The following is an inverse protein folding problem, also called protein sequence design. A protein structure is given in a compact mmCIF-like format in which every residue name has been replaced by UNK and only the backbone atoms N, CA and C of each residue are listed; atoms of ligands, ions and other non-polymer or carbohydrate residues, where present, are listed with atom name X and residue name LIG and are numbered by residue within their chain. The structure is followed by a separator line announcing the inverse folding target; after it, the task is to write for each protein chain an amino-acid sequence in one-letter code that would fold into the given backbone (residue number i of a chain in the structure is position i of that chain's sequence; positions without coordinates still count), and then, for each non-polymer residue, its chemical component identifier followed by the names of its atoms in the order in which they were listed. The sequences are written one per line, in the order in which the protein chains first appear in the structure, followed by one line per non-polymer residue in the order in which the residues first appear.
data_IF_700567187088
#
_entry.id   IF_700567187088
#
_cell.length_a   1.000
_cell.length_b   1.000
_cell.length_c   1.000
_cell.angle_alpha   90.00
_cell.angle_beta   90.00
_cell.angle_gamma   90.00
#
_symmetry.space_group_name_H-M   'P 1'
#
loop_
_entity.id
_entity.type
_entity.pdbx_description
1 polymer ?
#
# COMPACT_ATOMS: atom_id res chain seq x y z
N UNK A 1 2.97 -18.69 6.30
CA UNK A 1 1.80 -17.80 6.46
C UNK A 1 2.24 -16.42 7.45
N UNK A 2 2.12 -15.05 6.75
CA UNK A 2 2.19 -14.55 7.49
C UNK A 2 1.40 -14.08 8.44
N UNK A 3 1.27 -13.58 10.00
CA UNK A 3 0.09 -13.21 10.81
C UNK A 3 -0.24 -12.30 11.26
N UNK A 4 0.45 -11.18 10.16
CA UNK A 4 -0.04 -9.42 10.52
C UNK A 4 1.15 -9.07 9.05
N UNK A 5 -0.03 -8.34 8.33
CA UNK A 5 0.48 -7.48 7.18
C UNK A 5 -0.13 -6.40 6.89
N UNK A 6 1.22 -5.92 6.37
CA UNK A 6 0.09 -4.08 5.26
C UNK A 6 0.19 -4.52 4.01
N UNK A 7 -0.40 -4.46 3.91
CA UNK A 7 -0.95 -4.16 2.25
C UNK A 7 -1.28 -2.90 1.69
N UNK A 8 -0.41 -2.24 0.95
CA UNK A 8 -0.30 -1.07 0.28
C UNK A 8 -1.12 -0.99 -0.72
N UNK A 9 -1.63 -0.54 -1.12
CA UNK A 9 -2.65 -0.33 -2.55
C UNK A 9 -2.30 0.98 -3.60
N UNK A 10 -1.55 0.92 -4.32
CA UNK A 10 -1.76 1.99 -5.13
C UNK A 10 -2.78 2.76 -5.66
N UNK A 11 -3.43 4.17 -5.50
CA UNK A 11 -4.21 5.37 -5.66
C UNK A 11 -4.57 4.77 -7.16
N UNK A 12 -3.60 4.64 -8.20
CA UNK A 12 -4.25 4.44 -9.42
C UNK A 12 -5.13 3.56 -9.63
N UNK A 13 -5.44 2.46 -8.74
CA UNK A 13 -6.02 1.25 -8.93
C UNK A 13 -7.20 1.55 -8.50
N UNK A 14 -7.45 2.86 -7.61
CA UNK A 14 -8.86 3.60 -7.06
C UNK A 14 -10.20 3.97 -8.42
N UNK A 15 -9.30 4.63 -9.63
CA UNK A 15 -9.68 5.76 -10.48
C UNK A 15 -10.00 4.65 -11.75
N UNK A 16 -10.04 3.29 -11.50
CA UNK A 16 -9.86 2.67 -12.99
C UNK A 16 -9.47 3.41 -14.19
N UNK A 17 -10.60 3.48 -15.53
CA UNK A 17 -9.68 3.92 -16.22
C UNK A 17 -9.90 5.18 -16.50
N UNK A 18 -10.58 5.94 -15.74
CA UNK A 18 -11.10 7.48 -16.19
C UNK A 18 -10.27 8.30 -15.00
N UNK A 19 -10.07 8.52 -13.87
CA UNK A 19 -9.41 8.42 -12.52
C UNK A 19 -10.69 8.84 -11.68
N UNK A 20 -10.52 9.91 -11.06
CA UNK A 20 -11.21 10.07 -9.31
C UNK A 20 -11.71 8.39 -8.84
N UNK A 21 -13.12 8.09 -8.36
CA UNK A 21 -13.28 6.95 -7.69
C UNK A 21 -13.98 5.91 -8.79
N UNK A 22 -13.46 5.21 -9.27
CA UNK A 22 -14.30 3.67 -9.78
C UNK A 22 -14.95 2.75 -8.79
N UNK A 23 -15.78 2.63 -8.70
CA UNK A 23 -17.06 1.70 -7.61
C UNK A 23 -16.46 0.44 -7.92
N UNK A 24 -16.55 0.00 -9.22
CA UNK A 24 -15.99 -1.57 -9.75
C UNK A 24 -14.58 -1.81 -8.99
N UNK A 25 -13.68 -0.86 -9.35
CA UNK A 25 -12.02 -0.89 -9.06
C UNK A 25 -11.87 -1.19 -7.67
N UNK A 26 -12.82 -0.69 -6.70
CA UNK A 26 -12.53 -0.71 -5.37
C UNK A 26 -13.04 -1.46 -4.69
N UNK A 27 -14.35 -2.38 -5.48
CA UNK A 27 -15.10 -3.29 -5.03
C UNK A 27 -13.83 -4.78 -5.37
N UNK A 28 -13.18 -4.62 -6.47
CA UNK A 28 -12.49 -5.58 -6.41
C UNK A 28 -11.18 -5.94 -5.70
N UNK A 29 -10.44 -4.22 -5.39
CA UNK A 29 -10.04 -4.46 -4.07
C UNK A 29 -10.40 -4.88 -2.89
N UNK A 30 -11.12 -4.83 -2.42
CA UNK A 30 -11.90 -4.93 -1.34
C UNK A 30 -12.23 -6.34 -0.97
N UNK A 31 -12.63 -7.06 -2.11
CA UNK A 31 -12.80 -8.07 -2.40
C UNK A 31 -11.12 -9.18 -2.16
N UNK A 32 -10.34 -8.91 -2.95
CA UNK A 32 -9.18 -9.48 -2.44
C UNK A 32 -8.28 -9.24 -0.99
N UNK A 33 -9.21 -8.07 -0.46
CA UNK A 33 -8.86 -8.06 1.26
C UNK A 33 -9.65 -8.93 1.96
N UNK A 34 -11.01 -8.96 1.30
CA UNK A 34 -12.06 -10.11 2.39
C UNK A 34 -11.66 -11.40 2.16
N UNK A 35 -10.95 -11.68 1.01
CA UNK A 35 -10.82 -12.93 0.44
C UNK A 35 -9.57 -13.37 1.36
N UNK A 36 -8.40 -12.69 2.08
CA UNK A 36 -7.44 -12.75 2.44
C UNK A 36 -7.59 -12.53 4.26
N UNK A 37 -9.11 -11.84 4.24
CA UNK A 37 -9.25 -11.84 5.68
C UNK A 37 -9.97 -13.11 6.57
N UNK A 38 -10.03 -14.29 5.62
CA UNK A 38 -11.00 -15.23 5.79
C UNK A 38 -10.02 -15.86 6.68
N UNK A 39 -8.62 -16.06 6.52
CA UNK A 39 -7.15 -15.98 6.97
C UNK A 39 -7.25 -15.89 8.57
N UNK A 40 -8.05 -15.09 9.14
CA UNK A 40 -7.63 -15.27 10.96
C UNK A 40 -6.80 -14.13 11.03
N UNK A 41 -5.60 -13.43 9.86
CA UNK A 41 -4.77 -12.56 10.50
C UNK A 41 -4.76 -10.89 10.22
N UNK A 42 -4.27 -10.10 11.03
CA UNK A 42 -4.24 -8.86 11.21
C UNK A 42 -3.97 -8.11 10.38
N UNK A 43 -4.72 -7.45 9.08
CA UNK A 43 -4.48 -6.73 7.89
C UNK A 43 -4.80 -5.17 8.02
N UNK A 44 -3.00 -4.33 8.17
CA UNK A 44 -3.55 -2.81 7.79
C UNK A 44 -3.49 -2.78 6.30
N UNK A 45 -3.91 -1.43 6.04
CA UNK A 45 -4.07 -1.11 4.40
C UNK A 45 -3.83 0.29 4.57
N UNK A 46 -2.90 0.93 3.48
CA UNK A 46 -2.24 1.99 3.12
C UNK A 46 -3.05 2.36 1.70
N UNK A 47 -3.34 3.14 1.71
CA UNK A 47 -3.97 3.20 -0.10
C UNK A 47 -3.50 4.61 -0.61
N UNK A 48 -2.76 4.94 -1.49
CA UNK A 48 -2.51 6.30 -2.50
C UNK A 48 -3.65 7.16 -2.96
N UNK A 49 -3.09 7.91 -3.06
CA UNK A 49 -4.37 9.30 -3.46
C UNK A 49 -3.69 9.20 -5.03
N UNK A 50 -2.74 8.60 -5.49
CA UNK A 50 -2.84 9.30 -7.66
C UNK A 50 -3.85 8.84 -8.09
N UNK A 51 -4.97 8.72 -8.11
CA UNK A 51 -6.48 8.62 -8.76
C UNK A 51 -6.81 10.36 -9.01
N UNK A 52 -6.71 11.15 -7.30
CA UNK A 52 -7.49 12.20 -7.56
C UNK A 52 -6.31 12.84 -7.30
N UNK A 53 -5.06 13.15 -6.81
CA UNK A 53 -4.47 14.38 -7.33
C UNK A 53 -2.61 13.63 -7.11
N UNK A 54 -1.93 14.04 -7.59
CA UNK A 54 -0.41 13.76 -7.35
C UNK A 54 0.48 14.70 -6.98
N UNK A 55 1.20 14.88 -6.35
CA UNK A 55 1.98 15.73 -5.73
C UNK A 55 3.27 16.01 -7.09
N UNK A 56 3.83 15.10 -7.76
CA UNK A 56 4.45 15.62 -9.13
C UNK A 56 3.34 16.59 -10.05
N UNK A 57 2.02 16.74 -10.00
CA UNK A 57 1.55 18.05 -10.92
C UNK A 57 1.81 18.86 -10.09
N UNK A 58 1.94 19.35 -9.03
CA UNK A 58 2.04 21.01 -8.70
C UNK A 58 2.38 21.86 -9.78
N UNK A 59 3.63 21.58 -10.17
CA UNK A 59 3.74 22.69 -11.01
C UNK A 59 2.86 22.77 -12.59
N UNK A 60 1.68 21.69 -12.47
CA UNK A 60 0.96 22.16 -13.48
C UNK A 60 -0.27 22.71 -12.99
N UNK A 61 -0.17 22.90 -11.73
CA UNK A 61 -1.25 23.67 -10.79
C UNK A 61 -1.26 24.83 -10.25
N UNK A 62 0.09 25.66 -10.59
CA UNK A 62 0.93 26.24 -10.04
C UNK A 62 0.78 27.14 -8.09
N UNK A 63 0.33 25.32 -7.59
CA UNK A 63 1.03 25.44 -6.25
C UNK A 63 1.95 25.07 -5.94
N UNK A 64 2.05 25.10 -4.78
CA UNK A 64 3.63 25.01 -3.78
C UNK A 64 3.51 23.12 -3.54
N UNK A 65 4.80 22.73 -3.93
CA UNK A 65 5.08 21.19 -3.59
C UNK A 65 4.24 20.92 -2.29
N UNK A 66 4.61 21.52 -1.35
CA UNK A 66 4.11 20.94 0.70
C UNK A 66 2.68 21.30 0.48
N UNK A 67 1.64 22.30 -0.45
CA UNK A 67 0.08 22.04 -0.58
C UNK A 67 0.15 20.86 -1.43
N UNK A 68 0.39 20.72 -2.86
CA UNK A 68 0.04 20.01 -3.70
C UNK A 68 0.27 18.25 -2.71
N UNK A 69 0.80 18.17 -1.73
CA UNK A 69 1.53 17.08 -1.02
C UNK A 69 0.17 17.04 0.01
N UNK A 70 -0.15 18.16 1.00
CA UNK A 70 -1.66 17.67 1.62
C UNK A 70 -2.42 17.83 0.58
N UNK A 71 -3.00 18.05 -0.05
CA UNK A 71 -3.80 17.73 -1.18
C UNK A 71 -4.04 15.97 -1.91
N UNK A 72 -2.86 15.76 -1.76
CA UNK A 72 -2.78 14.34 -1.80
C UNK A 72 -2.95 13.29 -1.24
N UNK A 73 -2.42 13.97 0.83
CA UNK A 73 -2.82 13.37 1.57
C UNK A 73 -4.31 13.10 2.24
N UNK A 74 -5.17 13.94 1.59
CA UNK A 74 -6.92 14.33 1.60
C UNK A 74 -7.49 12.96 0.96
N UNK A 75 -6.62 13.07 -0.79
CA UNK A 75 -6.93 11.83 -1.48
C UNK A 75 -6.86 10.92 -1.21
N UNK A 76 -6.31 10.33 -0.08
CA UNK A 76 -5.67 9.42 0.55
C UNK A 76 -7.27 9.26 1.56
N UNK A 77 -7.64 10.09 2.07
CA UNK A 77 -8.22 9.70 3.02
C UNK A 77 -9.90 9.60 2.41
N UNK A 78 -10.08 10.34 1.18
CA UNK A 78 -11.57 9.96 0.86
C UNK A 78 -11.27 8.45 0.12
N UNK A 79 -9.80 8.02 -0.35
CA UNK A 79 -10.38 6.60 -0.94
C UNK A 79 -10.34 5.63 0.32
N UNK A 80 -9.63 5.89 1.50
CA UNK A 80 -9.55 5.29 2.52
C UNK A 80 -11.50 5.17 3.20
N UNK A 81 -12.03 6.02 3.43
CA UNK A 81 -13.74 5.97 3.33
C UNK A 81 -14.48 5.21 2.78
N UNK A 82 -13.90 5.47 0.78
CA UNK A 82 -14.84 4.40 0.26
C UNK A 82 -14.07 3.09 0.60
N UNK A 83 -12.98 2.82 0.48
CA UNK A 83 -12.49 1.47 0.64
C UNK A 83 -12.94 0.68 2.42
N UNK A 84 -13.11 1.77 2.74
CA UNK A 84 -13.99 1.27 4.44
C UNK A 84 -15.39 1.13 3.96
N UNK A 85 -16.30 1.99 3.61
CA UNK A 85 -17.81 1.84 3.08
C UNK A 85 -17.89 0.47 2.05
N UNK A 86 -17.31 0.21 1.27
CA UNK A 86 -17.54 -0.88 0.43
C UNK A 86 -17.04 -2.20 1.27
N UNK A 87 -15.95 -1.85 2.01
CA UNK A 87 -15.99 -3.57 3.09
C UNK A 87 -16.92 -3.52 4.12
N UNK A 88 -16.93 -2.79 4.70
CA UNK A 88 -18.23 -2.80 5.75
C UNK A 88 -19.73 -3.13 5.15
N UNK A 89 -19.95 -2.28 4.22
CA UNK A 89 -21.71 -2.04 3.83
C UNK A 89 -21.70 -4.02 2.42
N UNK A 90 -20.56 -4.43 1.94
CA UNK A 90 -20.62 -5.38 1.00
C UNK A 90 -20.09 -6.45 1.43
N UNK A 91 -19.30 -6.24 2.02
CA UNK A 91 -18.14 -7.98 3.01
C UNK A 91 -18.67 -7.76 4.37
N UNK A 92 -19.21 -6.68 4.83
CA UNK A 92 -19.44 -7.45 6.50
C UNK A 92 -18.37 -6.89 7.33
N UNK A 93 -17.34 -6.78 6.95
CA UNK A 93 -16.08 -6.39 7.29
C UNK A 93 -15.92 -5.04 8.60
N UNK A 94 -15.51 -5.59 9.66
CA UNK A 94 -15.77 -4.50 10.72
C UNK A 94 -14.10 -4.06 10.18
N UNK A 95 -13.90 -2.17 10.13
CA UNK A 95 -12.86 -1.48 9.34
C UNK A 95 -12.84 -0.18 10.01
N UNK A 96 -11.46 0.09 10.02
CA UNK A 96 -10.87 2.12 10.99
C UNK A 96 -10.36 2.26 10.09
N UNK A 97 -10.79 3.04 9.85
CA UNK A 97 -9.82 4.65 9.06
C UNK A 97 -9.18 5.45 10.05
N UNK A 98 -7.76 5.41 10.21
CA UNK A 98 -6.97 6.24 11.21
C UNK A 98 -6.07 6.90 10.32
N UNK A 99 -6.36 8.40 10.72
CA UNK A 99 -5.29 9.83 9.90
C UNK A 99 -4.10 10.03 10.37
N UNK A 100 -3.43 10.29 9.45
CA UNK A 100 -2.08 10.68 9.87
C UNK A 100 -2.11 12.67 10.18
N UNK A 101 -3.03 13.20 9.85
CA UNK A 101 -3.73 14.26 9.77
C UNK A 101 -4.88 14.34 10.66
N UNK A 102 -4.93 15.40 11.56
CA UNK A 102 -6.24 15.35 12.46
C UNK A 102 -7.34 15.58 11.63
N UNK A 103 -8.71 14.97 11.75
CA UNK A 103 -9.79 15.39 10.66
C UNK A 103 -11.24 14.10 11.34
N UNK A 104 -11.04 14.88 12.37
CA UNK A 104 -12.30 14.02 14.16
C UNK A 104 -13.64 13.90 13.43
N UNK A 105 -14.06 14.30 13.07
CA UNK A 105 -15.77 14.06 12.30
C UNK A 105 -15.50 13.23 11.19
N UNK A 106 -14.44 12.53 10.77
CA UNK A 106 -14.45 11.58 9.33
C UNK A 106 -13.65 10.60 9.88
N UNK A 107 -12.29 10.16 10.58
CA UNK A 107 -11.27 9.72 10.59
C UNK A 107 -10.83 9.36 12.46
N UNK A 108 -10.57 8.87 12.88
CA UNK A 108 -9.92 8.45 13.93
C UNK A 108 -8.06 8.84 13.82
N UNK A 109 -8.20 9.79 15.13
CA UNK A 109 -6.43 10.40 14.63
C UNK A 109 -5.75 8.87 14.92
N UNK A 110 -4.72 8.74 13.95
CA UNK A 110 -3.71 7.66 14.12
C UNK A 110 -2.85 7.66 15.28
N UNK A 111 -2.92 6.57 15.99
CA UNK A 111 -2.06 6.22 17.53
C UNK A 111 -1.99 4.58 17.33
N UNK A 112 -0.68 4.28 17.28
CA UNK A 112 -0.06 3.30 17.36
C UNK A 112 -0.56 2.33 18.28
N UNK A 113 -0.41 2.42 19.47
CA UNK A 113 -1.72 1.49 20.44
C UNK A 113 -3.03 1.06 20.12
N UNK A 114 -3.59 2.12 19.64
CA UNK A 114 -4.99 1.75 19.34
C UNK A 114 -5.15 1.08 17.92
N UNK A 115 -4.26 1.37 16.56
CA UNK A 115 -4.54 0.89 15.71
C UNK A 115 -3.71 -0.77 15.57
N UNK A 116 -2.97 -1.00 16.97
CA UNK A 116 -2.93 -2.91 16.95
C UNK A 116 -4.39 -3.06 17.85
N UNK A 117 -4.68 -2.58 19.04
CA UNK A 117 -5.89 -3.19 19.28
C UNK A 117 -6.74 -3.25 18.42
N UNK A 118 -7.05 -2.67 17.42
CA UNK A 118 -7.75 -2.74 16.41
C UNK A 118 -7.69 -4.18 15.42
N UNK A 119 -6.73 -4.37 15.46
CA UNK A 119 -5.69 -5.11 14.59
C UNK A 119 -6.29 -6.68 15.11
N UNK A 120 -5.92 -6.70 16.58
CA UNK A 120 -5.96 -7.84 17.81
C UNK A 120 -7.70 -8.13 17.80
N UNK A 121 -8.28 -6.94 17.56
CA UNK A 121 -10.08 -7.20 17.38
C UNK A 121 -10.62 -8.06 16.31
N UNK A 122 -9.62 -8.04 15.15
CA UNK A 122 -10.04 -8.54 13.90
C UNK A 122 -10.55 -7.48 13.28
N UNK A 123 -9.97 -6.33 13.06
CA UNK A 123 -10.42 -5.26 12.09
C UNK A 123 -10.18 -5.00 11.52
N UNK A 124 -9.97 -4.58 9.70
CA UNK A 124 -9.30 -4.41 9.30
C UNK A 124 -8.62 -2.31 9.78
N UNK A 125 -7.09 -2.30 10.01
CA UNK A 125 -7.33 -0.74 9.79
C UNK A 125 -6.70 -0.07 8.85
N UNK A 126 -6.84 0.91 8.29
CA UNK A 126 -7.24 1.55 7.30
C UNK A 126 -6.38 2.99 7.52
N UNK A 127 -4.82 3.69 6.75
CA UNK A 127 -4.16 4.48 7.58
C UNK A 127 -4.28 5.33 6.33
N UNK A 128 -4.98 6.39 6.31
CA UNK A 128 -4.73 7.54 5.89
C UNK A 128 -3.78 8.62 6.07
N UNK A 129 -3.79 9.75 5.19
CA UNK A 129 -2.83 11.12 5.01
C UNK A 129 -1.32 10.76 5.01
N UNK A 130 -1.36 9.67 4.79
CA UNK A 130 0.32 8.91 4.44
C UNK A 130 0.99 9.28 5.94
N UNK A 131 2.36 10.05 5.81
CA UNK A 131 3.03 10.25 7.10
C UNK A 131 2.54 11.41 7.87
N UNK A 132 1.81 12.27 7.01
CA UNK A 132 0.87 13.45 7.64
C UNK A 132 2.46 14.73 7.59
N UNK A 133 3.65 14.32 6.77
CA UNK A 133 4.32 15.09 6.42
C UNK A 133 4.29 15.24 4.87
N UNK A 134 4.60 16.53 4.15
CA UNK A 134 5.18 16.43 3.10
C UNK A 134 5.88 16.11 2.72
N UNK A 135 6.73 16.03 1.53
CA UNK A 135 8.11 15.37 0.85
C UNK A 135 8.15 13.47 1.25
N UNK A 136 7.18 13.39 1.72
CA UNK A 136 7.11 11.52 1.62
C UNK A 136 6.18 10.77 0.95
N UNK A 137 6.76 9.65 0.09
CA UNK A 137 5.51 9.25 -0.61
C UNK A 137 4.74 7.97 0.69
N UNK A 138 3.59 8.16 -0.34
CA UNK A 138 2.68 6.85 0.41
C UNK A 138 3.70 5.51 0.43
N UNK A 139 4.49 5.08 -0.27
CA UNK A 139 5.50 3.76 -0.27
C UNK A 139 6.05 4.08 1.17
N UNK A 140 6.25 5.40 1.41
CA UNK A 140 7.44 5.39 2.38
C UNK A 140 6.54 5.54 4.03
N UNK A 141 5.07 5.78 3.93
CA UNK A 141 4.39 5.73 5.02
C UNK A 141 4.06 4.26 5.09
N UNK A 142 3.79 3.11 4.15
CA UNK A 142 3.38 2.17 4.38
C UNK A 142 4.76 1.13 4.93
N UNK A 143 5.33 1.74 4.81
CA UNK A 143 6.96 1.40 5.77
C UNK A 143 6.70 1.51 7.00
N UNK A 144 6.90 2.83 7.18
CA UNK A 144 6.61 2.86 8.52
C UNK A 144 5.06 2.83 9.16
N UNK A 145 3.91 2.61 8.42
CA UNK A 145 2.69 1.93 9.17
C UNK A 145 2.98 0.43 9.67
N UNK A 146 4.05 -0.38 8.47
CA UNK A 146 4.35 -1.67 8.76
C UNK A 146 5.18 -2.05 10.15
N UNK A 147 6.34 -0.78 10.33
CA UNK A 147 6.96 -1.31 10.92
C UNK A 147 6.06 -0.79 12.60
N UNK A 148 5.25 0.00 12.02
CA UNK A 148 4.66 0.45 13.56
C UNK A 148 3.91 -0.42 14.60
N UNK A 149 3.01 -1.34 13.31
CA UNK A 149 2.46 -2.13 13.93
C UNK A 149 3.01 -3.67 14.09
N UNK A 150 4.30 -3.48 13.67
CA UNK A 150 4.91 -4.82 13.82
C UNK A 150 4.03 -5.69 12.86
N UNK A 151 4.41 -5.78 11.49
CA UNK A 151 3.60 -6.49 10.39
C UNK A 151 5.20 -7.44 10.14
N UNK A 152 4.74 -8.43 9.63
CA UNK A 152 5.84 -9.65 9.25
C UNK A 152 6.11 -8.95 7.73
N UNK A 153 5.72 -8.24 7.16
CA UNK A 153 5.48 -8.18 5.42
C UNK A 153 4.77 -7.13 5.20
N UNK A 154 5.27 -6.14 4.16
CA UNK A 154 4.55 -5.81 3.86
C UNK A 154 4.32 -6.13 2.43
N UNK A 155 3.24 -5.92 1.48
CA UNK A 155 2.50 -6.50 0.31
C UNK A 155 2.44 -4.83 0.00
N UNK A 156 2.79 -4.88 -1.58
CA UNK A 156 2.99 -3.59 -2.30
C UNK A 156 2.04 -4.36 -3.71
N UNK A 157 0.81 -3.60 -3.50
CA UNK A 157 -0.24 -4.31 -4.62
C UNK A 157 -0.22 -3.40 -5.77
N UNK A 158 0.00 -3.63 -7.00
CA UNK A 158 0.11 -2.53 -7.93
C UNK A 158 -0.51 -3.04 -9.37
N UNK A 159 -0.67 -2.43 -10.54
CA UNK A 159 -1.01 -3.31 -11.50
C UNK A 159 0.37 -3.81 -12.41
N UNK A 160 1.16 -4.36 -11.57
CA UNK A 160 2.46 -5.11 -12.33
C UNK A 160 2.93 -6.43 -11.39
N UNK A 161 2.92 -7.19 -11.90
CA UNK A 161 2.81 -8.74 -11.68
C UNK A 161 4.55 -8.75 -10.43
N UNK A 162 5.56 -7.76 -10.72
CA UNK A 162 6.75 -8.10 -10.04
C UNK A 162 7.80 -7.21 -10.22
N UNK A 163 9.07 -6.80 -10.03
CA UNK A 163 9.91 -6.29 -10.47
C UNK A 163 11.15 -7.28 -11.26
N UNK A 164 11.57 -5.96 -12.20
CA UNK A 164 12.45 -6.99 -13.91
C UNK A 164 13.13 -5.48 -13.41
N UNK A 165 14.14 -6.53 -14.16
CA UNK A 165 15.52 -5.97 -14.69
C UNK A 165 15.63 -4.60 -16.01
N UNK A 166 14.74 -4.59 -16.47
CA UNK A 166 14.39 -3.83 -17.14
C UNK A 166 12.52 -3.38 -17.30
N UNK A 167 12.52 -1.86 -18.44
CA UNK A 167 11.09 -2.25 -18.21
C UNK A 167 10.21 -3.11 -18.94
N UNK A 168 9.69 -4.16 -18.62
CA UNK A 168 8.85 -4.78 -19.96
C UNK A 168 7.53 -4.51 -20.61
N UNK A 169 7.76 -3.11 -20.57
CA UNK A 169 6.72 -2.51 -21.97
C UNK A 169 7.41 -2.07 -22.67
N UNK A 170 9.19 -1.47 -22.33
CA UNK A 170 9.95 -0.99 -23.50
C UNK A 170 11.00 -2.47 -23.89
N UNK A 171 10.94 -3.34 -23.34
CA UNK A 171 11.72 -4.56 -23.77
C UNK A 171 11.34 -5.86 -23.37
N UNK A 172 11.21 -6.41 -24.06
CA UNK A 172 10.72 -7.89 -24.78
C UNK A 172 11.62 -9.36 -23.60
N UNK A 173 12.62 -8.74 -23.76
CA UNK A 173 13.69 -9.55 -23.15
C UNK A 173 13.93 -9.58 -21.46
N UNK A 174 13.07 -7.91 -20.76
CA UNK A 174 12.88 -7.97 -19.43
C UNK A 174 12.77 -9.17 -18.56
N UNK A 175 13.81 -9.41 -17.50
CA UNK A 175 13.79 -10.74 -16.67
C UNK A 175 13.06 -10.34 -15.35
N UNK A 176 11.79 -11.13 -14.95
CA UNK A 176 11.76 -11.12 -13.66
C UNK A 176 12.20 -11.28 -12.79
N UNK A 177 12.33 -10.79 -11.56
CA UNK A 177 13.28 -10.96 -9.95
C UNK A 177 11.90 -11.99 -9.37
N UNK A 178 12.39 -13.03 -9.12
CA UNK A 178 12.05 -14.04 -8.09
C UNK A 178 12.06 -12.95 -6.36
N UNK A 179 13.10 -12.61 -6.42
CA UNK A 179 13.71 -12.69 -4.99
C UNK A 179 14.49 -11.45 -5.71
N UNK A 180 14.55 -10.19 -4.64
CA UNK A 180 15.91 -9.27 -5.18
C UNK A 180 16.31 -8.60 -3.62
N UNK A 181 17.63 -8.62 -3.09
CA UNK A 181 17.89 -7.80 -1.91
C UNK A 181 17.93 -6.25 -2.06
N UNK A 182 17.58 -5.50 -1.04
CA UNK A 182 17.53 -4.28 -0.71
C UNK A 182 18.21 -3.63 -1.47
N UNK A 183 19.80 -4.08 -1.35
CA UNK A 183 21.19 -3.59 -1.96
C UNK A 183 20.76 -3.10 -3.12
N UNK A 184 21.02 -4.49 -3.52
CA UNK A 184 20.41 -4.37 -5.04
C UNK A 184 19.48 -3.59 -5.90
N UNK A 185 18.58 -3.47 -5.01
CA UNK A 185 17.12 -2.54 -5.69
C UNK A 185 17.60 -0.52 -5.97
N UNK A 186 18.23 -0.81 -4.31
CA UNK A 186 19.10 0.63 -4.47
C UNK A 186 20.50 0.96 -5.38
N UNK A 187 20.99 -0.22 -5.53
CA UNK A 187 22.24 0.20 -6.12
C UNK A 187 21.86 0.09 -7.56
N UNK A 188 21.03 -0.86 -8.29
CA UNK A 188 19.99 -0.98 -9.61
C UNK A 188 19.71 0.53 -9.86
N UNK A 189 18.74 1.07 -8.81
CA UNK A 189 17.84 1.89 -8.85
C UNK A 189 16.69 1.48 -9.73
N UNK A 190 16.38 -0.11 -9.00
CA UNK A 190 15.04 -0.28 -9.85
C UNK A 190 13.90 0.28 -9.20
N UNK A 191 12.85 0.98 -10.29
CA UNK A 191 11.80 1.69 -9.78
C UNK A 191 10.38 0.79 -9.05
N UNK A 192 10.54 0.58 -7.91
CA UNK A 192 10.02 -0.54 -7.27
C UNK A 192 9.02 0.91 -6.28
N UNK A 193 9.89 1.37 -5.96
CA UNK A 193 9.43 2.44 -4.00
C UNK A 193 10.55 3.05 -4.61
N UNK A 194 10.23 4.49 -3.36
CA UNK A 194 10.83 5.33 -3.53
C UNK A 194 12.69 4.85 -2.50
N UNK A 195 13.86 5.42 -2.57
CA UNK A 195 14.86 4.83 -2.12
C UNK A 195 14.45 4.94 -0.58
N UNK A 196 14.23 6.20 -0.20
CA UNK A 196 13.48 5.96 1.68
C UNK A 196 12.80 4.60 2.27
N UNK A 197 11.74 4.44 1.16
CA UNK A 197 10.88 3.39 1.66
C UNK A 197 11.88 1.88 1.53
N UNK A 198 12.74 1.88 0.61
CA UNK A 198 13.85 0.56 0.24
C UNK A 198 14.95 0.79 1.67
N UNK A 199 15.31 1.90 2.39
CA UNK A 199 15.96 2.17 3.08
C UNK A 199 15.60 1.43 4.59
N UNK A 200 14.57 2.07 4.95
CA UNK A 200 13.80 1.92 5.86
C UNK A 200 13.33 0.53 6.15
N UNK A 201 12.92 -0.45 4.80
CA UNK A 201 12.44 -1.93 4.93
C UNK A 201 14.07 -2.80 5.36
N UNK A 202 15.05 -2.06 4.50
CA UNK A 202 16.50 -2.97 5.14
C UNK A 202 17.01 -2.73 6.76
N UNK A 203 17.11 -1.16 6.82
CA UNK A 203 17.12 -0.51 8.56
C UNK A 203 16.47 -1.86 9.28
N UNK A 204 15.00 -1.85 8.91
CA UNK A 204 14.19 -3.04 9.80
C UNK A 204 13.93 -4.43 9.80
N UNK A 205 14.65 -4.96 8.26
CA UNK A 205 14.57 -6.10 8.56
C UNK A 205 13.55 -6.91 7.67
N UNK A 206 12.26 -5.89 7.49
CA UNK A 206 10.96 -6.08 6.85
C UNK A 206 11.30 -6.00 5.34
N UNK A 207 10.80 -6.94 4.80
CA UNK A 207 10.13 -8.06 3.72
C UNK A 207 9.00 -6.95 3.22
N UNK A 208 9.26 -6.54 1.51
CA UNK A 208 8.13 -6.36 0.74
C UNK A 208 8.49 -7.53 0.05
N UNK A 209 6.75 -7.79 -0.98
CA UNK A 209 6.60 -8.12 -1.79
C UNK A 209 5.70 -7.38 -2.76
N UNK A 210 6.10 -7.09 -4.05
CA UNK A 210 5.28 -6.72 -5.24
C UNK A 210 4.58 -7.63 -6.10
N UNK A 211 3.14 -7.55 -5.96
CA UNK A 211 2.55 -8.12 -7.19
C UNK A 211 1.08 -8.02 -7.51
N UNK A 212 0.91 -8.41 -8.04
CA UNK A 212 -0.66 -7.60 -9.13
C UNK A 212 -1.78 -7.83 -8.82
N UNK A 213 -2.23 -7.15 -8.21
CA UNK A 213 -3.78 -6.74 -7.58
C UNK A 213 -4.68 -7.22 -8.07
N UNK A 214 -5.11 -7.31 -9.59
CA UNK A 214 -6.04 -7.65 -10.62
C UNK A 214 -6.05 -9.18 -10.66
N UNK A 215 -5.09 -9.82 -10.06
CA UNK A 215 -4.95 -11.22 -10.46
C UNK A 215 -5.48 -12.06 -8.84
N UNK A 216 -6.51 -12.65 -9.42
CA UNK A 216 -7.58 -13.04 -8.13
C UNK A 216 -6.79 -13.67 -7.18
N UNK A 217 -7.26 -13.74 -6.14
CA UNK A 217 -6.53 -14.84 -5.33
C UNK A 217 -4.88 -14.44 -4.43
N UNK A 218 -4.31 -13.25 -5.23
CA UNK A 218 -2.47 -12.79 -4.88
C UNK A 218 -2.26 -12.42 -3.94
N UNK A 219 -3.36 -11.62 -3.37
CA UNK A 219 -2.83 -11.02 -1.66
C UNK A 219 -3.41 -12.44 -0.93
N UNK A 220 -3.70 -12.93 -0.55
CA UNK A 220 -4.15 -14.77 0.06
C UNK A 220 -3.32 -15.19 -0.40
N UNK A 221 -2.74 -15.84 -1.51
CA UNK A 221 -1.42 -16.81 -1.71
C UNK A 221 -0.29 -16.15 -1.13
N UNK A 222 -0.26 -14.61 -1.76
CA UNK A 222 1.34 -13.87 -1.13
C UNK A 222 1.43 -14.58 0.58
N UNK A 223 0.08 -14.15 0.99
CA UNK A 223 0.03 -14.03 3.21
C UNK A 223 0.60 -15.65 3.31
N UNK A 224 -0.47 -16.79 2.42
CA UNK A 224 0.27 -17.72 2.54
C UNK A 224 1.71 -17.93 2.41
N UNK A 225 2.48 -17.25 1.56
CA UNK A 225 3.70 -17.95 1.48
C UNK A 225 3.96 -17.99 -0.24
N UNK A 226 2.94 -18.03 -0.61
CA UNK A 226 3.71 -18.55 -1.75
C UNK A 226 4.28 -17.30 -3.18
N UNK A 227 4.66 -18.02 -4.13
CA UNK A 227 5.54 -17.28 -4.94
C UNK A 227 4.83 -16.45 -6.34
N UNK A 228 4.04 -15.02 -5.82
CA UNK A 228 3.08 -14.57 -6.71
C UNK A 228 3.67 -13.43 -6.89
N UNK A 229 4.61 -12.98 -6.81
CA UNK A 229 5.13 -11.32 -7.04
C UNK A 229 7.09 -11.80 -7.19
N UNK A 230 7.88 -10.80 -6.97
CA UNK A 230 9.26 -10.74 -6.42
C UNK A 230 8.90 -9.82 -4.60
N UNK A 231 9.93 -11.29 -4.19
CA UNK A 231 10.33 -10.46 -2.54
C UNK A 231 11.69 -9.75 -2.57
N UNK A 232 11.41 -8.77 -2.14
CA UNK A 232 12.34 -7.97 -1.76
C UNK A 232 12.81 -7.91 0.03
N UNK A 233 14.38 -8.91 0.17
CA UNK A 233 14.50 -8.73 1.40
C UNK A 233 15.91 -8.59 1.77
N UNK A 234 16.62 -9.21 2.71
CA UNK A 234 17.66 -9.31 2.63
C UNK A 234 18.20 -11.20 2.37
N UNK A 235 19.21 -10.79 0.83
CA UNK A 235 18.94 -12.37 0.24
C UNK A 235 20.14 -13.03 1.54
N UNK A 236 19.64 -14.06 1.47
CA UNK A 236 20.62 -15.41 2.30
C UNK A 236 21.40 -15.41 1.98
N UNK A 237 22.92 -15.30 2.24
CA UNK A 237 24.03 -15.90 1.40
C UNK A 237 24.14 -17.52 1.24
#
# INVERSE_FOLDING_TARGET
MYQRVLLKVSGEVFGGTKGGLDYEAITEVAKQIADANELNINIGVVVGGGNIIRGIDADRFGVLRTTADYMGMLATVINSLALQSVLEEKFGIHTRVQSAIPIASVAENFIRRRAIRHLEKGRIVIFAAGTGNPYFSTDTAAVLRAIEINADIMLKATKVDGVYDKDPKKNSEAVKYDEVSYREVLDKQLKIADSTAIALCMENHLPMMVLDIFVPGNVKNAILGKKVGTLICECKK
#
